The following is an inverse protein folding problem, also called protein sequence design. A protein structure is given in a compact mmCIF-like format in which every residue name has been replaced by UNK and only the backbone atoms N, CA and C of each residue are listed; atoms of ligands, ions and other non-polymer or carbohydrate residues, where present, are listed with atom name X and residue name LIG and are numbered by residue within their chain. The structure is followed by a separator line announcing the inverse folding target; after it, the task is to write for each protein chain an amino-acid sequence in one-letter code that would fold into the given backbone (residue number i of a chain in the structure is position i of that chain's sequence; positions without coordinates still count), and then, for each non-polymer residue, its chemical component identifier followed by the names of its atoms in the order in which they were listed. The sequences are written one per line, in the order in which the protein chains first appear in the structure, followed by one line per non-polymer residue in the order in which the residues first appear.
data_IF_133160133924
#
_entry.id   IF_133160133924
#
_cell.length_a   1.000
_cell.length_b   1.000
_cell.length_c   1.000
_cell.angle_alpha   90.00
_cell.angle_beta   90.00
_cell.angle_gamma   90.00
#
_symmetry.space_group_name_H-M   'P 1'
#
loop_
_entity.id
_entity.type
_entity.pdbx_description
1 polymer ?
#
# COMPACT_ATOMS: atom_id res chain seq x y z
N UNK A 1 3.57 42.92 20.21
CA UNK A 1 4.32 41.46 20.10
C UNK A 1 5.07 40.87 21.51
N UNK A 2 4.58 39.57 21.40
CA UNK A 2 4.40 38.94 22.64
C UNK A 2 5.19 37.57 22.56
N UNK A 3 6.62 37.05 22.76
CA UNK A 3 7.28 36.12 22.84
C UNK A 3 6.56 34.75 23.41
N UNK A 4 6.79 33.80 22.61
CA UNK A 4 6.38 32.85 22.72
C UNK A 4 6.84 32.04 23.02
N UNK A 5 6.59 31.48 24.95
CA UNK A 5 7.68 31.03 25.89
C UNK A 5 7.45 28.98 25.35
N UNK A 6 9.07 28.44 24.53
CA UNK A 6 8.88 27.43 25.08
C UNK A 6 8.83 26.63 25.86
N UNK A 7 7.98 25.59 25.62
CA UNK A 7 8.08 24.97 27.42
C UNK A 7 9.26 23.39 27.04
N UNK A 8 10.43 23.46 27.59
CA UNK A 8 11.03 22.16 27.72
C UNK A 8 10.99 20.91 27.96
N UNK A 9 10.75 20.03 27.19
CA UNK A 9 10.18 18.95 28.15
C UNK A 9 11.92 18.38 28.22
N UNK A 10 11.64 18.00 29.46
CA UNK A 10 13.09 16.88 29.90
C UNK A 10 12.39 15.99 29.61
N UNK A 11 13.41 14.96 28.51
CA UNK A 11 12.93 13.05 28.61
C UNK A 11 13.50 13.04 29.45
N UNK A 12 13.35 12.10 30.61
CA UNK A 12 14.05 11.08 31.38
C UNK A 12 14.16 9.77 30.18
N UNK A 13 15.81 9.72 30.36
CA UNK A 13 16.35 8.42 29.48
C UNK A 13 16.17 6.99 30.27
N UNK A 14 15.46 6.59 29.69
CA UNK A 14 15.26 4.94 30.61
C UNK A 14 16.21 3.99 29.38
N UNK A 15 17.85 3.61 29.94
CA UNK A 15 18.38 2.67 29.42
C UNK A 15 18.13 1.33 28.76
N UNK A 16 18.10 0.84 27.86
CA UNK A 16 17.42 -0.57 27.50
C UNK A 16 16.64 -0.18 26.31
N UNK A 17 16.08 0.52 25.75
CA UNK A 17 14.83 0.23 24.05
C UNK A 17 15.77 1.10 23.20
N UNK A 18 16.10 0.68 21.87
CA UNK A 18 17.05 1.30 20.87
C UNK A 18 18.44 2.35 21.41
N UNK A 19 19.91 1.90 20.56
CA UNK A 19 20.64 2.82 20.43
C UNK A 19 20.32 4.04 19.32
N UNK A 20 19.47 4.86 20.25
CA UNK A 20 19.83 6.36 19.27
C UNK A 20 21.18 6.57 19.92
N UNK A 21 21.67 6.35 18.19
CA UNK A 21 22.86 7.34 17.87
C UNK A 21 23.49 8.49 19.09
N UNK A 22 24.19 8.18 19.73
CA UNK A 22 24.73 9.09 20.71
C UNK A 22 25.56 9.71 20.52
N UNK A 23 26.21 9.36 18.82
CA UNK A 23 27.44 9.93 18.64
C UNK A 23 27.34 11.11 17.58
N UNK A 24 25.87 11.59 17.20
CA UNK A 24 25.60 12.53 16.20
C UNK A 24 24.96 14.11 16.93
N UNK A 25 26.15 14.62 16.59
CA UNK A 25 26.32 15.91 17.15
C UNK A 25 24.76 17.03 16.90
N UNK A 26 24.03 17.67 18.24
CA UNK A 26 22.78 18.17 18.30
C UNK A 26 21.78 18.94 16.80
N UNK A 27 23.43 18.93 16.43
CA UNK A 27 23.56 20.33 15.32
C UNK A 27 22.79 19.28 13.55
N UNK A 28 23.06 17.80 13.69
CA UNK A 28 22.73 17.07 12.95
C UNK A 28 21.40 16.20 12.86
N UNK A 29 20.98 16.16 14.11
CA UNK A 29 19.28 15.64 14.43
C UNK A 29 18.36 16.21 14.01
N UNK A 30 18.51 17.85 13.51
CA UNK A 30 17.82 18.84 12.78
C UNK A 30 17.07 18.40 11.02
N UNK A 31 18.07 17.56 10.61
CA UNK A 31 18.56 16.75 9.33
C UNK A 31 17.82 15.40 9.25
N UNK A 32 17.34 14.76 10.56
CA UNK A 32 16.78 13.29 10.27
C UNK A 32 15.38 13.29 9.66
N UNK A 33 14.73 14.20 9.42
CA UNK A 33 13.48 14.58 8.44
C UNK A 33 13.97 13.62 7.34
N UNK A 34 13.13 12.17 7.22
CA UNK A 34 13.24 11.46 5.80
C UNK A 34 12.65 12.35 4.61
N UNK A 35 14.28 12.54 3.70
CA UNK A 35 14.34 13.51 2.61
C UNK A 35 13.10 13.11 2.08
N UNK A 36 12.09 13.75 1.73
CA UNK A 36 10.64 12.66 0.50
C UNK A 36 11.54 13.05 -0.77
N UNK A 37 12.11 11.90 -0.92
CA UNK A 37 12.64 11.79 -2.04
C UNK A 37 12.38 11.01 -3.34
N UNK A 38 12.09 11.23 -4.41
CA UNK A 38 11.12 10.39 -5.87
C UNK A 38 12.00 8.93 -5.56
N UNK A 39 10.79 7.86 -5.09
CA UNK A 39 11.07 6.38 -5.23
C UNK A 39 10.94 5.71 -6.90
N UNK A 40 10.78 6.33 -7.58
CA UNK A 40 10.67 5.71 -8.85
C UNK A 40 12.08 5.45 -9.31
N UNK A 41 13.17 5.54 -9.44
CA UNK A 41 14.39 5.32 -9.82
C UNK A 41 15.40 3.86 -8.73
N UNK A 42 16.00 3.03 -9.08
CA UNK A 42 16.73 2.00 -8.41
C UNK A 42 17.94 2.47 -8.02
N UNK A 43 18.19 3.77 -8.29
CA UNK A 43 19.30 4.73 -7.73
C UNK A 43 19.25 5.28 -6.57
N UNK A 44 18.11 5.88 -6.42
CA UNK A 44 17.09 6.56 -4.97
C UNK A 44 16.78 5.44 -4.24
N UNK A 45 16.79 3.92 -4.28
CA UNK A 45 16.49 3.23 -3.92
C UNK A 45 17.81 3.06 -2.75
N UNK A 46 18.13 2.45 -3.74
CA UNK A 46 20.15 2.21 -2.99
C UNK A 46 20.83 3.19 -1.91
N UNK A 47 20.39 4.84 -2.29
CA UNK A 47 21.06 5.59 -1.45
C UNK A 47 20.25 6.21 -0.71
N UNK A 48 18.59 6.01 -0.63
CA UNK A 48 17.74 6.51 0.79
C UNK A 48 17.09 5.59 1.76
N UNK A 49 17.63 3.94 0.89
CA UNK A 49 16.77 3.28 2.19
C UNK A 49 18.08 2.50 3.06
N UNK A 50 17.89 3.52 4.03
CA UNK A 50 18.82 2.81 5.26
C UNK A 50 18.30 1.64 5.68
N UNK A 51 19.18 0.69 5.73
CA UNK A 51 18.91 -0.70 6.01
C UNK A 51 19.90 -1.32 6.77
N UNK A 52 20.57 -0.63 7.47
CA UNK A 52 21.47 -1.09 8.79
C UNK A 52 21.19 -1.34 9.90
N UNK A 53 19.84 -0.68 10.30
CA UNK A 53 19.29 -1.28 11.69
C UNK A 53 18.60 -2.13 11.20
N UNK A 54 18.32 -2.72 9.96
CA UNK A 54 18.06 -4.70 10.02
C UNK A 54 18.75 -5.22 9.91
N UNK A 55 19.98 -5.04 9.26
CA UNK A 55 21.37 -5.79 9.14
C UNK A 55 22.01 -6.01 10.91
N UNK A 56 21.99 -4.65 11.38
CA UNK A 56 22.33 -5.13 12.49
C UNK A 56 21.71 -5.89 13.66
N UNK A 57 20.45 -5.73 13.72
CA UNK A 57 19.02 -6.73 14.23
C UNK A 57 19.18 -8.15 13.94
N UNK A 58 19.19 -8.53 12.98
CA UNK A 58 20.04 -9.71 12.11
C UNK A 58 20.93 -10.43 12.58
N UNK A 59 21.94 -9.48 12.54
CA UNK A 59 23.63 -9.95 12.98
C UNK A 59 23.56 -10.11 14.66
N UNK A 60 22.90 -9.34 15.27
CA UNK A 60 22.93 -9.73 16.99
C UNK A 60 21.76 -10.65 17.13
N UNK A 61 21.01 -11.06 16.28
CA UNK A 61 20.06 -12.60 16.47
C UNK A 61 21.54 -13.96 16.02
N UNK A 62 22.19 -13.62 15.12
CA UNK A 62 23.06 -14.47 14.88
C UNK A 62 24.00 -14.89 15.62
N UNK A 63 24.58 -13.62 16.43
CA UNK A 63 25.42 -13.51 17.91
C UNK A 63 25.08 -14.37 18.61
N UNK A 64 23.30 -13.98 18.92
CA UNK A 64 23.27 -14.58 20.44
C UNK A 64 22.59 -15.99 19.83
N UNK A 65 22.29 -16.45 18.59
CA UNK A 65 22.42 -17.92 17.99
C UNK A 65 23.77 -18.27 18.57
N UNK A 66 25.12 -17.72 18.52
CA UNK A 66 26.65 -18.45 18.43
C UNK A 66 26.76 -18.67 19.59
N UNK A 67 26.38 -17.38 20.75
CA UNK A 67 26.93 -17.08 22.01
C UNK A 67 26.38 -18.07 22.84
N UNK A 68 24.64 -17.74 22.88
CA UNK A 68 23.97 -18.44 23.70
C UNK A 68 22.90 -19.80 23.31
N UNK A 69 23.37 -20.27 21.82
CA UNK A 69 22.33 -21.10 21.29
C UNK A 69 21.32 -21.18 21.20
N UNK A 70 20.76 -20.19 20.57
CA UNK A 70 20.04 -19.90 20.25
C UNK A 70 19.03 -18.49 21.26
N UNK A 71 17.47 -17.89 20.67
CA UNK A 71 17.24 -16.73 21.07
C UNK A 71 16.81 -16.64 22.49
N UNK A 72 17.49 -15.33 23.39
CA UNK A 72 17.16 -15.50 24.55
C UNK A 72 15.79 -15.37 24.75
N UNK A 73 14.98 -15.01 24.25
CA UNK A 73 13.39 -14.63 24.41
C UNK A 73 12.67 -15.83 24.27
N UNK A 74 13.13 -17.18 23.88
CA UNK A 74 12.42 -18.25 23.53
C UNK A 74 12.90 -19.09 24.88
N UNK A 75 14.10 -18.84 25.14
CA UNK A 75 14.49 -20.29 26.50
C UNK A 75 13.80 -19.60 27.79
N UNK A 76 13.54 -20.67 28.43
CA UNK A 76 12.78 -20.32 30.10
C UNK A 76 13.69 -19.57 30.94
N UNK A 77 13.09 -18.62 31.82
CA UNK A 77 14.39 -18.13 32.93
C UNK A 77 14.88 -19.53 33.84
N UNK A 78 14.38 -20.63 33.98
CA UNK A 78 14.79 -21.76 34.74
C UNK A 78 16.38 -22.31 34.07
N UNK A 79 16.46 -22.40 32.37
CA UNK A 79 17.46 -22.33 31.71
C UNK A 79 18.29 -21.16 31.80
N UNK A 80 18.04 -20.16 32.32
CA UNK A 80 18.89 -19.02 31.73
C UNK A 80 19.70 -18.86 33.42
N UNK A 81 19.02 -18.99 34.75
CA UNK A 81 18.94 -18.68 35.74
C UNK A 81 19.06 -19.68 36.36
N UNK A 82 20.15 -20.16 37.26
CA UNK A 82 20.31 -21.18 38.32
C UNK A 82 20.93 -20.69 39.40
N UNK A 83 20.06 -20.74 40.28
CA UNK A 83 20.28 -20.62 41.70
C UNK A 83 21.32 -21.25 42.15
N UNK A 84 22.89 -21.52 42.06
CA UNK A 84 24.13 -22.32 42.82
C UNK A 84 24.14 -21.94 44.40
N UNK A 85 22.95 -22.75 44.88
CA UNK A 85 23.24 -22.70 46.91
C UNK A 85 23.65 -24.12 46.75
N UNK A 86 24.77 -23.89 47.29
CA UNK A 86 26.30 -24.91 47.23
C UNK A 86 25.12 -25.94 48.35
N UNK A 87 24.71 -27.49 47.76
CA UNK A 87 24.58 -27.83 48.66
C UNK A 87 23.18 -27.69 49.33
N UNK A 88 22.11 -27.79 49.38
CA UNK A 88 21.11 -27.45 50.02
C UNK A 88 20.44 -28.74 50.88
N UNK A 89 20.76 -28.88 52.08
CA UNK A 89 19.75 -29.88 53.23
C UNK A 89 18.23 -29.28 52.94
N UNK A 90 17.73 -30.44 52.61
CA UNK A 90 16.24 -30.48 52.13
C UNK A 90 15.39 -30.32 52.99
N UNK A 91 14.76 -28.72 52.76
CA UNK A 91 13.97 -27.94 53.22
C UNK A 91 12.44 -27.62 52.33
N UNK A 92 11.72 -28.72 52.16
CA UNK A 92 9.96 -28.39 50.91
C UNK A 92 9.80 -26.85 51.88
N UNK A 93 9.95 -25.90 50.94
CA UNK A 93 8.97 -25.18 51.11
C UNK A 93 8.28 -24.79 50.07
N UNK A 94 6.60 -25.02 51.11
CA UNK A 94 5.29 -24.83 50.58
C UNK A 94 4.99 -23.85 50.42
N UNK A 95 5.05 -23.97 48.88
CA UNK A 95 4.47 -22.48 48.07
C UNK A 95 3.10 -22.75 48.22
N UNK A 96 2.52 -21.41 49.32
CA UNK A 96 1.09 -21.05 49.51
C UNK A 96 0.36 -20.31 48.16
N UNK A 97 -0.28 -21.21 47.62
CA UNK A 97 -1.58 -20.53 46.70
C UNK A 97 -1.77 -19.32 47.02
N UNK A 98 -1.71 -18.35 46.36
CA UNK A 98 -2.37 -16.52 45.90
C UNK A 98 -3.71 -17.03 46.38
N UNK A 99 -4.83 -16.33 47.02
CA UNK A 99 -6.15 -16.51 47.03
C UNK A 99 -6.27 -14.86 46.51
N UNK A 100 -6.73 -15.23 45.27
CA UNK A 100 -7.19 -14.04 44.57
C UNK A 100 -8.66 -14.00 44.86
N UNK A 101 -8.85 -12.74 45.31
CA UNK A 101 -10.61 -12.14 45.85
C UNK A 101 -11.20 -11.85 44.74
N UNK A 102 -12.20 -13.08 44.03
CA UNK A 102 -12.87 -12.95 42.84
C UNK A 102 -14.03 -12.24 43.48
N UNK A 103 -14.10 -10.73 43.53
CA UNK A 103 -15.20 -9.64 43.81
C UNK A 103 -16.37 -10.28 42.90
N UNK A 104 -17.45 -10.68 43.66
CA UNK A 104 -18.79 -11.68 42.97
C UNK A 104 -19.15 -11.13 41.60
N UNK A 105 -19.32 -11.59 40.92
CA UNK A 105 -20.09 -12.18 39.24
C UNK A 105 -21.54 -12.49 39.88
N UNK A 106 -22.16 -11.57 39.92
CA UNK A 106 -23.44 -11.88 39.94
C UNK A 106 -23.62 -12.81 38.68
N UNK A 107 -23.92 -14.62 39.72
CA UNK A 107 -24.16 -15.68 39.30
C UNK A 107 -25.89 -15.26 38.00
N UNK A 108 -24.99 -15.24 36.95
CA UNK A 108 -26.47 -14.59 35.45
C UNK A 108 -27.50 -15.66 35.96
N UNK A 109 -29.01 -15.56 35.96
CA UNK A 109 -30.17 -16.42 36.28
C UNK A 109 -30.13 -17.72 35.21
N UNK A 110 -29.74 -18.55 36.37
CA UNK A 110 -29.89 -20.05 35.32
C UNK A 110 -31.10 -19.66 35.15
N UNK A 111 -31.59 -20.25 33.57
CA UNK A 111 -33.04 -20.27 32.71
C UNK A 111 -34.22 -20.99 33.46
N UNK A 112 -35.12 -20.99 33.73
CA UNK A 112 -35.91 -21.96 33.97
C UNK A 112 -36.04 -22.86 33.43
N UNK A 113 -36.24 -23.94 34.26
CA UNK A 113 -36.50 -25.54 33.77
C UNK A 113 -37.02 -25.42 32.66
N UNK A 114 -38.46 -24.67 31.99
CA UNK A 114 -39.03 -24.41 30.53
C UNK A 114 -38.03 -24.34 29.70
N UNK A 115 -37.07 -23.22 29.42
CA UNK A 115 -36.55 -22.45 29.15
C UNK A 115 -35.47 -23.46 28.45
N UNK A 116 -35.23 -24.33 30.01
CA UNK A 116 -34.16 -25.61 29.29
C UNK A 116 -34.60 -26.29 28.07
N UNK A 117 -35.61 -27.12 28.62
CA UNK A 117 -36.63 -27.82 28.20
C UNK A 117 -36.77 -27.44 25.92
N UNK A 118 -36.58 -26.32 26.14
CA UNK A 118 -36.70 -25.90 24.77
C UNK A 118 -35.57 -25.47 24.08
N UNK A 119 -34.81 -25.49 24.97
CA UNK A 119 -32.92 -24.84 23.98
C UNK A 119 -32.61 -26.63 23.61
N UNK A 120 -32.23 -26.97 22.65
CA UNK A 120 -31.42 -27.87 21.63
C UNK A 120 -30.48 -28.84 22.93
N UNK A 121 -31.21 -29.61 22.93
CA UNK A 121 -30.22 -30.72 24.17
C UNK A 121 -28.47 -31.46 23.07
N UNK A 122 -28.60 -30.86 21.64
CA UNK A 122 -27.41 -31.52 21.29
C UNK A 122 -26.44 -30.79 21.58
N UNK A 123 -25.82 -31.78 22.19
CA UNK A 123 -23.56 -30.99 22.76
C UNK A 123 -23.41 -30.73 21.21
N UNK A 124 -23.81 -30.89 20.04
CA UNK A 124 -23.12 -30.86 18.84
C UNK A 124 -23.27 -28.99 19.03
N UNK A 125 -21.98 -28.60 18.65
CA UNK A 125 -22.19 -27.33 18.47
C UNK A 125 -22.85 -26.81 17.26
N UNK A 126 -23.81 -25.26 17.12
CA UNK A 126 -24.13 -25.20 15.75
C UNK A 126 -23.34 -24.86 14.50
N UNK A 127 -23.62 -25.55 13.25
CA UNK A 127 -22.16 -25.09 12.46
C UNK A 127 -22.33 -24.00 12.28
N UNK A 128 -21.06 -23.43 12.05
CA UNK A 128 -20.96 -21.45 12.07
C UNK A 128 -21.06 -21.55 10.98
N UNK A 129 -22.11 -20.61 10.73
CA UNK A 129 -22.25 -19.21 9.51
C UNK A 129 -21.25 -18.28 9.22
N UNK A 130 -20.37 -19.25 8.37
CA UNK A 130 -18.92 -18.07 8.15
C UNK A 130 -19.43 -17.21 7.16
N UNK A 131 -20.42 -17.77 6.76
CA UNK A 131 -21.09 -16.30 5.11
C UNK A 131 -21.63 -15.15 6.36
N UNK A 132 -22.63 -15.15 7.10
CA UNK A 132 -23.16 -14.42 7.75
C UNK A 132 -22.04 -13.05 8.55
N UNK A 133 -21.26 -13.64 8.75
CA UNK A 133 -20.19 -12.76 9.40
C UNK A 133 -18.93 -12.16 8.22
N UNK A 134 -18.78 -13.14 7.07
CA UNK A 134 -18.09 -12.55 6.24
C UNK A 134 -18.65 -11.07 5.51
N UNK A 135 -18.09 -10.08 6.09
CA UNK A 135 -17.96 -8.88 5.44
C UNK A 135 -17.25 -8.35 4.43
N UNK A 136 -17.60 -9.09 3.01
CA UNK A 136 -16.83 -8.27 2.21
C UNK A 136 -15.82 -6.82 2.53
N UNK A 137 -14.46 -6.73 2.64
CA UNK A 137 -13.89 -5.64 2.68
C UNK A 137 -14.07 -5.01 4.47
N UNK A 138 -14.24 -5.78 5.39
CA UNK A 138 -14.37 -5.92 6.73
C UNK A 138 -13.31 -5.01 7.17
N UNK A 139 -12.11 -5.70 6.85
CA UNK A 139 -10.52 -4.83 7.48
C UNK A 139 -10.35 -3.38 7.07
N UNK A 140 -11.10 -3.21 5.54
CA UNK A 140 -11.05 -1.62 5.24
C UNK A 140 -12.22 -0.79 5.87
N UNK A 141 -13.25 -1.44 6.37
CA UNK A 141 -14.63 -0.56 7.40
C UNK A 141 -13.92 -0.79 8.26
N UNK A 142 -13.59 -1.47 8.90
CA UNK A 142 -12.62 -1.13 10.18
C UNK A 142 -11.49 -0.21 10.45
N UNK A 143 -10.94 -0.19 9.76
CA UNK A 143 -9.81 1.25 9.43
C UNK A 143 -10.90 2.25 8.76
N UNK A 144 -11.60 2.52 8.11
CA UNK A 144 -12.25 3.16 8.40
C UNK A 144 -13.45 4.27 9.34
N UNK A 145 -13.73 3.12 9.88
CA UNK A 145 -14.60 3.83 11.40
C UNK A 145 -13.99 3.74 12.31
N UNK A 146 -12.32 3.65 12.90
CA UNK A 146 -11.31 3.86 13.58
C UNK A 146 -11.29 5.45 13.26
N UNK A 147 -10.63 5.42 12.09
CA UNK A 147 -9.94 6.56 11.60
C UNK A 147 -11.63 7.68 11.86
N UNK A 148 -12.76 7.95 11.83
CA UNK A 148 -13.60 8.42 11.67
C UNK A 148 -13.63 8.69 13.27
N UNK A 149 -13.98 7.64 14.21
CA UNK A 149 -13.56 7.97 15.87
C UNK A 149 -12.04 8.79 16.02
N UNK A 150 -10.94 8.84 15.56
CA UNK A 150 -9.67 9.55 15.73
C UNK A 150 -10.04 11.10 15.59
N UNK A 151 -11.05 11.03 14.60
CA UNK A 151 -11.55 12.48 13.65
C UNK A 151 -12.65 13.49 14.86
N UNK A 152 -13.46 12.26 15.26
CA UNK A 152 -14.25 12.75 16.27
C UNK A 152 -13.73 13.30 17.37
N UNK A 153 -12.87 12.21 17.81
CA UNK A 153 -12.30 12.47 19.25
C UNK A 153 -11.19 13.82 19.14
N UNK A 154 -11.09 13.90 18.38
CA UNK A 154 -10.37 15.51 17.83
C UNK A 154 -10.74 16.87 17.50
N UNK A 155 -12.40 16.39 17.51
CA UNK A 155 -13.34 17.44 17.06
C UNK A 155 -13.21 17.70 15.98
N UNK A 156 -12.61 17.12 14.55
CA UNK A 156 -11.97 17.27 13.77
C UNK A 156 -13.38 17.16 12.51
N UNK A 157 -14.32 18.17 11.85
CA UNK A 157 -15.59 17.49 10.89
C UNK A 157 -14.69 17.51 9.51
N UNK A 158 -15.53 16.15 9.08
CA UNK A 158 -14.80 15.91 7.76
C UNK A 158 -15.20 16.90 6.23
N UNK A 159 -14.52 17.72 5.50
CA UNK A 159 -14.51 18.65 4.65
C UNK A 159 -15.75 18.29 4.32
N UNK A 160 -16.94 16.92 3.81
CA UNK A 160 -18.25 16.79 3.18
C UNK A 160 -19.21 17.39 4.33
N UNK A 161 -19.07 17.26 5.74
CA UNK A 161 -20.34 17.92 6.24
C UNK A 161 -20.04 19.30 6.75
N UNK A 162 -19.04 19.59 7.10
CA UNK A 162 -18.85 20.83 6.46
C UNK A 162 -19.10 21.65 5.35
N UNK A 163 -19.07 21.39 4.10
CA UNK A 163 -20.21 21.80 2.82
C UNK A 163 -20.62 21.60 2.94
N UNK A 164 -21.48 20.75 3.54
CA UNK A 164 -23.29 20.09 4.35
C UNK A 164 -23.86 21.49 5.10
N UNK A 165 -23.18 21.49 5.99
CA UNK A 165 -23.57 22.81 7.20
C UNK A 165 -23.00 24.58 6.17
N UNK A 166 -22.35 24.65 5.67
CA UNK A 166 -22.06 25.33 4.76
C UNK A 166 -23.24 25.65 3.95
N UNK A 167 -23.90 24.61 3.29
CA UNK A 167 -24.72 25.01 2.34
C UNK A 167 -25.99 25.65 3.40
N UNK A 168 -26.49 26.91 2.21
CA UNK A 168 -27.53 27.46 2.84
C UNK A 168 -29.16 26.34 3.20
N UNK A 169 -29.53 26.10 4.13
CA UNK A 169 -31.23 25.80 3.81
C UNK A 169 -31.76 26.63 2.46
N UNK A 170 -31.61 26.14 1.43
CA UNK A 170 -32.35 26.89 0.34
C UNK A 170 -33.84 26.62 1.09
N UNK A 171 -34.69 27.65 1.91
CA UNK A 171 -35.91 27.65 1.74
C UNK A 171 -36.77 26.79 0.63
N UNK A 172 -37.04 25.60 0.56
CA UNK A 172 -38.01 24.85 -0.41
C UNK A 172 -39.76 25.36 -0.06
N UNK A 173 -39.83 26.90 -0.28
CA UNK A 173 -40.99 27.30 -0.61
C UNK A 173 -41.40 27.82 -1.80
N UNK A 174 -40.20 27.67 -2.51
CA UNK A 174 -40.50 27.53 -3.87
C UNK A 174 -41.22 26.20 -4.83
N UNK A 175 -42.59 26.59 -4.79
CA UNK A 175 -43.07 24.93 -5.42
C UNK A 175 -42.64 24.56 -6.52
N UNK A 176 -41.39 23.38 -7.12
CA UNK A 176 -40.93 23.27 -7.89
C UNK A 176 -42.57 22.99 -8.98
N UNK A 177 -42.33 23.41 -10.31
CA UNK A 177 -43.24 23.28 -11.13
C UNK A 177 -42.89 21.69 -11.31
N UNK A 178 -44.14 20.24 -11.26
CA UNK A 178 -43.99 18.99 -11.33
C UNK A 178 -43.12 18.98 -12.75
N UNK A 179 -41.54 18.94 -12.44
CA UNK A 179 -41.22 18.13 -13.55
C UNK A 179 -41.61 16.68 -14.07
N UNK A 180 -42.43 16.29 -15.00
CA UNK A 180 -42.95 15.27 -15.69
C UNK A 180 -41.80 14.03 -15.49
N UNK A 181 -41.95 12.80 -14.99
CA UNK A 181 -40.92 11.85 -14.98
C UNK A 181 -40.53 11.60 -16.28
N UNK A 182 -39.08 11.36 -16.15
CA UNK A 182 -38.19 11.10 -17.79
C UNK A 182 -38.59 9.88 -17.89
N UNK A 183 -39.91 8.96 -17.99
CA UNK A 183 -40.48 7.85 -18.25
C UNK A 183 -41.78 7.41 -18.20
N UNK A 184 -42.27 9.12 -18.62
CA UNK A 184 -43.58 8.98 -19.32
C UNK A 184 -44.09 8.36 -20.53
N UNK A 185 -44.33 7.53 -20.86
CA UNK A 185 -44.40 6.42 -22.01
C UNK A 185 -45.58 7.35 -23.10
N UNK A 186 -45.92 8.21 -22.53
CA UNK A 186 -46.57 9.65 -23.46
C UNK A 186 -45.90 10.51 -24.40
N UNK A 187 -44.48 10.90 -23.66
CA UNK A 187 -43.77 11.68 -23.75
C UNK A 187 -43.52 11.80 -25.64
N UNK A 188 -43.60 12.85 -26.65
CA UNK A 188 -43.04 12.27 -28.01
C UNK A 188 -41.75 12.57 -27.85
N UNK A 189 -40.96 11.70 -28.76
CA UNK A 189 -39.59 11.57 -28.85
C UNK A 189 -38.70 12.92 -28.97
N UNK A 190 -38.56 14.12 -29.04
CA UNK A 190 -38.05 15.34 -28.91
C UNK A 190 -36.79 15.24 -28.86
N UNK A 191 -35.83 14.92 -30.75
CA UNK A 191 -34.90 14.79 -30.42
C UNK A 191 -34.22 16.28 -30.88
N UNK A 192 -33.87 16.96 -29.64
CA UNK A 192 -33.26 18.31 -29.30
C UNK A 192 -31.86 18.37 -30.32
N UNK A 193 -31.51 17.33 -31.23
CA UNK A 193 -29.93 17.36 -32.19
C UNK A 193 -30.59 17.16 -33.11
N UNK A 194 -31.53 16.75 -34.01
CA UNK A 194 -31.46 16.15 -35.10
C UNK A 194 -31.44 17.06 -36.76
N UNK A 195 -30.35 17.77 -36.25
CA UNK A 195 -29.45 18.40 -37.69
C UNK A 195 -28.11 18.06 -37.88
N UNK A 196 -27.31 16.75 -37.02
CA UNK A 196 -26.64 16.28 -37.72
C UNK A 196 -26.14 15.36 -38.42
N UNK A 197 -25.74 15.37 -39.64
CA UNK A 197 -25.50 13.93 -40.33
C UNK A 197 -24.78 12.80 -39.77
N UNK A 198 -25.40 11.44 -39.44
CA UNK A 198 -25.21 10.34 -38.94
C UNK A 198 -23.68 10.30 -39.30
N UNK A 199 -22.67 9.95 -38.51
CA UNK A 199 -21.38 9.88 -38.53
C UNK A 199 -21.08 8.60 -39.22
N UNK A 200 -20.19 8.72 -40.40
CA UNK A 200 -20.14 7.71 -41.15
C UNK A 200 -19.11 6.40 -40.41
N UNK A 201 -19.51 6.02 -39.54
CA UNK A 201 -19.09 4.55 -38.78
C UNK A 201 -19.30 3.54 -39.08
N UNK A 202 -18.62 2.26 -39.01
CA UNK A 202 -18.64 1.23 -39.14
C UNK A 202 -19.86 0.17 -38.70
N UNK A 203 -20.72 0.10 -39.46
CA UNK A 203 -22.30 -0.13 -38.54
C UNK A 203 -22.30 -1.34 -37.96
N UNK A 204 -21.24 -2.25 -38.23
CA UNK A 204 -20.79 -3.23 -37.67
C UNK A 204 -20.15 -3.65 -36.14
N UNK A 205 -19.26 -3.02 -36.56
CA UNK A 205 -18.93 -2.52 -34.56
C UNK A 205 -19.50 -1.65 -33.72
N UNK A 206 -20.19 -0.43 -34.12
CA UNK A 206 -20.78 0.15 -33.57
C UNK A 206 -22.02 -0.47 -33.33
N UNK A 207 -22.57 -1.55 -33.68
CA UNK A 207 -23.94 -2.63 -33.42
C UNK A 207 -23.53 -3.20 -32.04
N UNK A 208 -21.73 -3.74 -32.17
CA UNK A 208 -21.21 -4.99 -31.27
C UNK A 208 -20.25 -4.39 -29.95
N UNK A 209 -20.37 -2.76 -30.10
CA UNK A 209 -19.41 -2.31 -28.69
C UNK A 209 -20.17 -1.13 -28.40
N UNK A 210 -21.30 -0.56 -28.89
CA UNK A 210 -22.05 0.60 -28.74
C UNK A 210 -21.01 2.19 -28.37
N UNK A 211 -20.13 1.80 -29.24
CA UNK A 211 -18.86 3.01 -28.89
C UNK A 211 -18.42 3.53 -30.30
N UNK A 212 -18.06 4.58 -30.37
CA UNK A 212 -16.98 4.42 -31.80
C UNK A 212 -15.86 4.57 -31.35
N UNK A 213 -15.08 4.11 -32.38
CA UNK A 213 -13.63 3.84 -32.55
C UNK A 213 -13.13 4.87 -32.80
N UNK A 214 -11.57 5.10 -31.20
CA UNK A 214 -10.95 6.26 -30.90
C UNK A 214 -10.02 6.92 -32.67
N UNK A 215 -10.01 8.09 -32.68
CA UNK A 215 -8.90 8.33 -33.84
C UNK A 215 -7.78 7.70 -33.13
N UNK A 216 -6.58 7.37 -33.88
CA UNK A 216 -5.08 6.88 -33.55
C UNK A 216 -4.91 8.50 -33.83
N UNK A 217 -3.05 8.41 -32.95
CA UNK A 217 -2.66 9.62 -32.79
C UNK A 217 -1.38 9.78 -34.46
N UNK A 218 -1.64 11.03 -34.90
CA UNK A 218 -0.84 10.37 -36.65
C UNK A 218 0.75 10.64 -36.67
N UNK A 219 1.38 11.08 -35.00
CA UNK A 219 2.73 10.38 -34.46
C UNK A 219 2.99 8.97 -34.52
N UNK A 220 1.88 8.39 -34.42
CA UNK A 220 2.45 6.77 -34.37
C UNK A 220 2.43 6.20 -35.96
N UNK A 221 2.11 7.04 -36.88
CA UNK A 221 2.48 6.32 -38.35
C UNK A 221 3.88 6.97 -38.87
N UNK A 222 4.33 7.83 -38.40
CA UNK A 222 5.47 7.78 -38.69
C UNK A 222 7.07 7.11 -38.28
N UNK A 223 7.50 6.71 -38.97
CA UNK A 223 8.59 5.83 -38.84
C UNK A 223 9.91 6.74 -37.83
N UNK A 224 10.23 5.79 -36.89
CA UNK A 224 11.07 6.29 -36.23
C UNK A 224 12.78 6.93 -36.45
N UNK A 225 12.53 6.20 -37.75
CA UNK A 225 14.20 6.27 -38.54
C UNK A 225 13.91 6.08 -39.85
N UNK A 226 14.78 7.23 -40.45
CA UNK A 226 15.25 6.97 -41.89
C UNK A 226 15.91 5.77 -42.70
N UNK A 227 16.52 5.28 -41.30
CA UNK A 227 17.53 4.13 -42.25
C UNK A 227 16.71 3.28 -42.33
N UNK A 228 16.98 2.47 -43.31
CA UNK A 228 16.74 1.03 -43.75
C UNK A 228 17.01 0.13 -42.31
N UNK A 229 16.23 -1.11 -42.06
CA UNK A 229 16.06 -1.93 -40.99
C UNK A 229 17.67 -2.77 -40.74
N UNK A 230 17.73 -2.82 -41.92
CA UNK A 230 19.10 -3.84 -42.49
C UNK A 230 19.99 -3.14 -43.17
N UNK A 231 21.62 -2.87 -42.85
CA UNK A 231 22.37 -1.98 -43.69
C UNK A 231 22.77 -3.53 -44.67
N UNK A 232 22.50 -3.34 -46.06
CA UNK A 232 23.32 -4.19 -46.85
C UNK A 232 24.44 -3.95 -47.42
N UNK A 233 25.59 -4.56 -47.31
CA UNK A 233 26.61 -4.28 -47.73
C UNK A 233 26.44 -5.11 -49.47
N UNK A 234 28.08 -4.32 -49.56
CA UNK A 234 28.23 -4.67 -51.48
C UNK A 234 28.33 -5.93 -51.56
N UNK A 235 27.95 -6.58 -52.88
CA UNK A 235 28.62 -7.81 -52.83
C UNK A 235 29.79 -8.75 -52.92
N UNK A 236 30.14 -7.49 -53.11
CA UNK A 236 32.04 -7.49 -53.07
C UNK A 236 32.67 -7.50 -51.61
N UNK A 237 31.61 -7.67 -50.46
CA UNK A 237 32.03 -7.95 -49.64
C UNK A 237 31.68 -9.21 -48.94
N UNK A 238 31.24 -9.98 -49.81
CA UNK A 238 31.08 -11.88 -49.36
C UNK A 238 32.15 -12.55 -49.83
N UNK A 239 32.32 -13.39 -48.93
CA UNK A 239 33.17 -14.24 -48.35
C UNK A 239 33.62 -15.04 -49.73
N UNK A 240 32.84 -14.81 -50.62
CA UNK A 240 33.34 -15.34 -52.37
C UNK A 240 32.66 -14.40 -53.25
N UNK A 241 33.67 -13.52 -52.99
CA UNK A 241 33.26 -12.36 -54.11
C UNK A 241 33.01 -12.86 -55.49
N UNK A 242 32.45 -12.25 -56.53
CA UNK A 242 32.70 -11.67 -58.05
C UNK A 242 33.98 -11.03 -58.19
N UNK A 243 34.87 -11.28 -58.99
CA UNK A 243 36.58 -10.24 -59.07
C UNK A 243 36.16 -9.03 -59.34
N UNK A 244 35.24 -8.76 -60.28
CA UNK A 244 34.54 -7.35 -60.52
C UNK A 244 33.71 -6.24 -59.16
N UNK A 245 32.80 -7.14 -58.51
CA UNK A 245 32.21 -7.27 -57.32
C UNK A 245 33.26 -6.56 -56.13
N UNK A 246 34.34 -7.41 -56.06
CA UNK A 246 35.44 -7.22 -55.05
C UNK A 246 36.35 -5.73 -55.28
N UNK A 247 36.65 -5.60 -57.02
CA UNK A 247 37.41 -4.36 -57.15
C UNK A 247 36.89 -2.93 -56.88
N UNK A 248 35.06 -2.85 -57.26
CA UNK A 248 34.32 -2.22 -57.09
C UNK A 248 34.17 -1.68 -55.84
N UNK A 249 34.47 -2.38 -54.87
CA UNK A 249 34.34 -2.47 -52.84
C UNK A 249 35.92 -1.72 -53.15
N UNK A 250 36.76 -2.40 -53.19
CA UNK A 250 38.03 -1.65 -53.50
C UNK A 250 38.18 -0.26 -53.32
N UNK A 251 37.75 0.55 -54.83
CA UNK A 251 37.89 1.36 -55.31
C UNK A 251 36.65 2.47 -54.65
N UNK A 252 35.64 1.58 -53.94
CA UNK A 252 34.76 2.35 -53.21
C UNK A 252 35.49 3.12 -52.04
N UNK A 253 35.97 1.95 -51.14
CA UNK A 253 36.46 2.12 -50.17
C UNK A 253 37.75 3.39 -50.38
N UNK A 254 38.70 2.88 -50.94
CA UNK A 254 40.20 3.64 -51.56
C UNK A 254 39.29 5.67 -51.78
N UNK A 255 38.58 5.35 -52.56
CA UNK A 255 37.69 7.54 -52.24
C UNK A 255 37.08 7.63 -51.42
N UNK A 256 36.49 6.83 -50.81
CA UNK A 256 36.02 7.17 -49.51
C UNK A 256 37.27 7.56 -48.63
N UNK A 257 38.16 6.66 -48.23
CA UNK A 257 39.64 7.43 -47.41
C UNK A 257 40.12 8.22 -47.95
N UNK A 258 40.53 8.71 -49.55
CA UNK A 258 41.27 9.70 -49.81
C UNK A 258 40.18 11.11 -49.51
N UNK A 259 38.69 11.16 -49.13
CA UNK A 259 37.70 12.49 -49.02
C UNK A 259 37.79 12.30 -47.32
N UNK A 260 37.82 11.76 -46.90
CA UNK A 260 37.87 11.67 -45.32
C UNK A 260 39.91 12.08 -45.07
N UNK A 261 40.61 11.79 -45.79
CA UNK A 261 42.02 12.13 -44.95
C UNK A 261 42.70 12.55 -46.10
N UNK A 262 42.55 13.73 -46.52
CA UNK A 262 43.51 14.83 -47.42
C UNK A 262 44.85 14.97 -47.06
#
# INVERSE_FOLDING_TARGET
MAPTRRLRRVVASQPGFLHLKSSSDPATLVSSRRKRVNKNKKKNWNKYSDINDVEDFLEDIRHQERTTGGLLSEKTDDSLFFLDVGQPSKVESAVPEPVEDKKGKRKASRPLRIDLILQHDSLVPPPKDILAYQQPNAKKLRRKAQRAEQLAAKGIVPRKQKQLLSRRSVDRAAKKSQTEANNNPERDFYDIWGEEAKPVADPWYLQQTGKKLVKRPERLNEQPSVLPAVEVIAPGGSYNPDFFSHQVLLTFHLDIVLYFYP
#
